data_IF_896875199498
#
_entry.id   IF_896875199498
#
_cell.length_a   1.000
_cell.length_b   1.000
_cell.length_c   1.000
_cell.angle_alpha   90.00
_cell.angle_beta   90.00
_cell.angle_gamma   90.00
#
_symmetry.space_group_name_H-M   'P 1'
#
loop_
_entity.id
_entity.type
_entity.pdbx_description
1 polymer ?
#
# COMPACT_ATOMS: atom_id res chain seq x y z
N UNK A 1 -53.51 -57.25 31.54
CA UNK A 1 -52.82 -55.84 31.98
C UNK A 1 -51.49 -55.90 31.72
N UNK A 2 -51.08 -56.98 30.96
CA UNK A 2 -49.40 -56.65 30.81
C UNK A 2 -48.69 -56.45 29.31
N UNK A 3 -49.24 -56.18 28.77
CA UNK A 3 -48.85 -55.82 27.75
C UNK A 3 -48.60 -54.23 26.94
N UNK A 4 -49.34 -53.19 28.17
CA UNK A 4 -49.05 -51.61 27.27
C UNK A 4 -47.99 -51.21 27.64
N UNK A 5 -47.19 -51.87 28.59
CA UNK A 5 -46.45 -50.85 29.09
C UNK A 5 -44.88 -50.95 28.48
N UNK A 6 -44.62 -52.05 27.24
CA UNK A 6 -43.77 -52.29 26.12
C UNK A 6 -43.72 -51.19 24.94
N UNK A 7 -44.62 -50.70 25.00
CA UNK A 7 -44.42 -49.39 23.73
C UNK A 7 -43.90 -48.12 24.05
N UNK A 8 -43.85 -47.75 25.17
CA UNK A 8 -43.79 -46.46 25.70
C UNK A 8 -42.09 -46.21 25.54
N UNK A 9 -41.53 -47.18 25.93
CA UNK A 9 -39.74 -47.18 25.60
C UNK A 9 -39.29 -47.56 24.96
N UNK A 10 -39.79 -47.63 23.65
CA UNK A 10 -38.89 -47.27 22.10
C UNK A 10 -38.74 -45.90 21.08
N UNK A 11 -39.63 -45.16 22.06
CA UNK A 11 -40.25 -44.20 21.23
C UNK A 11 -38.92 -42.75 22.06
N UNK A 12 -38.62 -43.23 23.03
CA UNK A 12 -37.73 -41.91 23.82
C UNK A 12 -36.12 -42.18 23.20
N UNK A 13 -35.80 -42.66 21.96
CA UNK A 13 -34.23 -42.83 21.65
C UNK A 13 -33.78 -42.22 19.96
N UNK A 14 -34.79 -42.00 19.27
CA UNK A 14 -34.85 -40.48 18.20
C UNK A 14 -34.62 -39.56 18.48
N UNK A 15 -33.93 -39.33 19.03
CA UNK A 15 -33.52 -37.64 19.28
C UNK A 15 -32.16 -37.71 18.26
N UNK A 16 -31.47 -38.16 17.57
CA UNK A 16 -30.83 -38.09 16.83
C UNK A 16 -30.19 -36.65 16.74
N UNK A 17 -29.23 -36.28 17.53
CA UNK A 17 -27.87 -35.03 17.36
C UNK A 17 -28.12 -34.98 16.06
N UNK A 18 -28.68 -33.78 15.72
CA UNK A 18 -27.92 -33.16 14.10
C UNK A 18 -26.93 -32.24 15.17
N UNK A 19 -25.64 -32.80 15.29
CA UNK A 19 -24.56 -31.87 14.92
C UNK A 19 -24.33 -30.89 14.11
N UNK A 20 -25.08 -29.71 13.92
CA UNK A 20 -24.69 -29.07 13.24
C UNK A 20 -23.02 -28.59 12.89
N UNK A 21 -22.49 -29.38 12.09
CA UNK A 21 -21.11 -28.63 11.75
C UNK A 21 -21.09 -27.16 11.35
N UNK A 22 -20.87 -26.68 12.26
CA UNK A 22 -20.53 -25.11 12.39
C UNK A 22 -19.21 -25.03 11.87
N UNK A 23 -19.06 -24.98 10.45
CA UNK A 23 -17.75 -24.41 9.96
C UNK A 23 -17.23 -23.43 10.93
N UNK A 24 -16.42 -23.25 11.81
CA UNK A 24 -15.28 -23.07 12.75
C UNK A 24 -14.55 -22.19 11.27
N UNK A 25 -15.25 -21.25 11.12
CA UNK A 25 -14.03 -20.02 10.50
C UNK A 25 -13.69 -19.13 11.40
N UNK A 26 -12.40 -19.57 11.94
CA UNK A 26 -11.31 -18.73 12.66
C UNK A 26 -11.16 -17.51 11.71
N UNK A 27 -11.21 -16.48 12.39
CA UNK A 27 -10.85 -15.07 11.87
C UNK A 27 -9.70 -14.81 12.92
N UNK A 28 -8.28 -14.46 11.66
CA UNK A 28 -7.24 -14.08 12.17
C UNK A 28 -7.20 -12.29 11.77
N UNK A 29 -6.49 -11.65 12.77
CA UNK A 29 -5.94 -10.39 12.50
C UNK A 29 -4.31 -10.20 12.49
N UNK A 30 -3.87 -9.55 11.33
CA UNK A 30 -2.55 -9.65 11.05
C UNK A 30 -2.03 -7.76 10.98
N UNK A 31 -1.22 -7.78 11.40
CA UNK A 31 -0.44 -6.35 11.60
C UNK A 31 0.56 -6.89 11.05
N UNK A 32 0.97 -5.43 9.97
CA UNK A 32 2.37 -5.46 9.69
C UNK A 32 2.33 -4.69 8.36
N UNK A 33 3.68 -4.22 7.75
CA UNK A 33 4.30 -3.60 6.50
C UNK A 33 3.96 -4.35 4.96
N UNK A 34 3.00 -3.93 3.92
CA UNK A 34 3.26 -4.31 2.56
C UNK A 34 4.46 -4.55 2.13
N UNK A 35 4.59 -6.03 1.73
CA UNK A 35 6.13 -6.28 1.11
C UNK A 35 5.76 -6.34 -0.51
N UNK A 36 5.04 -7.07 -1.23
CA UNK A 36 4.44 -6.77 -2.21
C UNK A 36 2.98 -6.73 -2.57
N UNK A 37 2.31 -6.39 -3.57
CA UNK A 37 0.53 -6.22 -3.67
C UNK A 37 0.34 -6.93 -5.36
N UNK A 38 -0.57 -7.00 -5.47
CA UNK A 38 -0.96 -7.80 -6.64
C UNK A 38 -2.85 -7.75 -6.41
N UNK A 39 -3.27 -7.38 -7.80
CA UNK A 39 -4.72 -7.35 -8.00
C UNK A 39 -5.36 -8.40 -6.93
N UNK A 40 -5.10 -9.57 -6.65
CA UNK A 40 -5.54 -10.38 -6.10
C UNK A 40 -4.97 -10.75 -4.50
N UNK A 41 -3.57 -10.32 -4.50
CA UNK A 41 -3.36 -10.99 -3.34
C UNK A 41 -2.25 -10.04 -2.78
N UNK A 42 -2.12 -9.87 -1.28
CA UNK A 42 -1.02 -9.33 -0.53
C UNK A 42 -0.19 -9.47 0.29
N UNK A 43 1.22 -9.40 0.25
CA UNK A 43 2.25 -10.16 0.74
C UNK A 43 2.61 -9.24 2.15
N UNK A 44 2.18 -9.83 3.20
CA UNK A 44 2.88 -9.12 4.39
C UNK A 44 3.52 -9.08 5.46
N UNK A 45 4.24 -8.63 5.71
CA UNK A 45 6.00 -8.81 6.55
C UNK A 45 5.57 -8.51 7.76
N UNK A 46 5.07 -9.51 8.64
CA UNK A 46 3.96 -9.01 10.02
C UNK A 46 5.29 -8.53 11.22
N UNK A 47 4.36 -7.77 12.12
CA UNK A 47 5.36 -7.60 13.20
C UNK A 47 6.15 -8.29 14.04
N UNK A 48 6.19 -9.77 13.75
CA UNK A 48 6.80 -10.91 14.32
C UNK A 48 8.17 -11.31 13.47
N UNK A 49 7.67 -9.96 11.75
CA UNK A 49 8.99 -10.95 10.95
C UNK A 49 8.80 -11.68 10.08
N UNK A 50 7.65 -12.37 10.72
CA UNK A 50 6.91 -13.65 9.46
C UNK A 50 6.60 -13.09 8.14
N UNK A 51 6.37 -13.52 7.27
CA UNK A 51 6.13 -13.68 6.05
C UNK A 51 4.56 -13.82 5.55
N UNK A 52 3.48 -13.44 5.47
CA UNK A 52 2.28 -13.70 5.33
C UNK A 52 1.68 -13.59 3.92
N UNK A 53 0.75 -14.41 2.89
CA UNK A 53 0.39 -14.23 1.95
C UNK A 53 -0.85 -14.29 2.33
N UNK A 54 -1.86 -13.07 2.18
CA UNK A 54 -2.94 -12.88 2.24
C UNK A 54 -4.15 -12.61 0.51
N UNK A 55 -4.87 -13.79 0.15
CA UNK A 55 -5.78 -13.24 -0.61
C UNK A 55 -6.84 -12.21 -0.51
N UNK A 56 -6.82 -11.34 -2.01
CA UNK A 56 -7.72 -10.02 -1.54
C UNK A 56 -8.71 -10.71 -2.53
N UNK A 57 -8.22 -11.62 -3.89
CA UNK A 57 -9.58 -12.22 -4.67
C UNK A 57 -10.90 -11.96 -4.28
N UNK A 58 -11.85 -11.31 -4.82
CA UNK A 58 -13.45 -11.04 -4.89
C UNK A 58 -14.31 -10.21 -3.13
N UNK A 59 -12.46 -9.82 -3.04
CA UNK A 59 -12.92 -8.82 -1.74
C UNK A 59 -13.77 -7.47 -1.88
N UNK A 60 -14.58 -7.16 -0.99
CA UNK A 60 -15.58 -5.73 -1.43
C UNK A 60 -14.46 -4.41 -1.39
N UNK A 61 -14.00 -3.74 -2.37
CA UNK A 61 -13.24 -2.92 -2.09
C UNK A 61 -13.55 -1.51 -1.47
N UNK A 62 -14.88 -1.37 -0.76
CA UNK A 62 -14.82 -0.67 0.36
C UNK A 62 -14.45 -1.05 1.44
N UNK A 63 -14.09 -2.40 1.71
CA UNK A 63 -13.57 -3.25 3.49
C UNK A 63 -12.23 -3.34 2.87
N UNK A 64 -11.98 -3.58 1.62
CA UNK A 64 -10.16 -4.03 1.02
C UNK A 64 -9.73 -3.19 0.36
N UNK A 65 -9.34 -1.97 0.55
CA UNK A 65 -8.98 -0.91 -0.20
C UNK A 65 -7.45 -1.35 -0.95
N UNK A 66 -7.18 -0.47 -2.09
CA UNK A 66 -6.17 -1.15 -2.87
C UNK A 66 -4.75 -0.45 -1.27
N UNK A 67 -3.73 -0.97 -1.77
CA UNK A 67 -2.63 -0.44 -0.88
C UNK A 67 -1.70 -0.39 -1.85
N UNK A 68 -0.09 0.41 -1.19
CA UNK A 68 0.92 0.27 -1.68
C UNK A 68 2.04 -0.03 -0.75
N UNK A 69 3.65 -0.31 -1.80
CA UNK A 69 3.83 -0.95 -1.45
C UNK A 69 4.74 -0.20 0.16
N UNK A 70 5.40 -0.39 1.67
CA UNK A 70 5.37 -0.04 2.46
C UNK A 70 4.14 0.12 3.51
N UNK A 71 2.97 0.39 2.89
CA UNK A 71 2.07 0.76 3.71
C UNK A 71 2.41 0.14 5.35
N UNK A 72 1.77 0.48 6.49
CA UNK A 72 1.22 -0.47 7.52
C UNK A 72 0.02 -0.86 7.40
N UNK A 73 -0.65 -2.04 7.58
CA UNK A 73 -1.59 -2.40 7.52
C UNK A 73 -2.34 -3.10 8.82
N UNK A 74 -3.33 -3.22 9.18
CA UNK A 74 -4.19 -3.76 9.40
C UNK A 74 -5.39 -4.99 9.10
N UNK A 75 -5.01 -6.45 9.11
CA UNK A 75 -5.76 -6.98 7.78
C UNK A 75 -6.42 -7.99 9.07
N UNK A 76 -8.06 -8.22 8.73
CA UNK A 76 -8.91 -9.30 9.10
C UNK A 76 -8.92 -10.50 8.02
N UNK A 77 -8.24 -11.21 8.35
CA UNK A 77 -8.33 -12.56 7.37
C UNK A 77 -9.29 -13.54 8.10
N UNK A 78 -10.16 -14.57 7.23
CA UNK A 78 -10.66 -15.47 7.48
C UNK A 78 -9.75 -16.60 6.99
N UNK A 79 -9.89 -17.64 7.31
CA UNK A 79 -9.10 -18.81 7.09
C UNK A 79 -9.97 -19.76 5.94
N UNK A 80 -9.75 -20.29 5.19
CA UNK A 80 -10.46 -21.22 4.29
C UNK A 80 -10.05 -21.86 3.42
N UNK A 81 -10.36 -23.36 3.67
CA UNK A 81 -9.80 -24.54 3.10
C UNK A 81 -10.12 -24.44 1.54
N UNK A 82 -9.27 -24.08 0.36
CA UNK A 82 -9.73 -24.82 -0.82
C UNK A 82 -8.50 -25.62 -1.51
N UNK A 83 -9.26 -26.52 -2.13
CA UNK A 83 -8.65 -27.99 -2.37
C UNK A 83 -7.44 -28.27 -1.69
N UNK A 84 -7.56 -28.27 -0.36
CA UNK A 84 -6.98 -29.00 0.93
C UNK A 84 -5.56 -28.01 1.03
N UNK A 85 -5.94 -26.82 0.24
CA UNK A 85 -4.84 -25.57 1.25
C UNK A 85 -5.37 -24.39 2.16
N UNK A 86 -5.12 -24.02 3.09
CA UNK A 86 -5.27 -23.71 3.89
C UNK A 86 -5.05 -21.81 3.26
N UNK A 87 -5.88 -21.23 2.84
CA UNK A 87 -5.93 -19.73 1.88
C UNK A 87 -6.24 -18.69 3.30
N UNK A 88 -5.69 -17.91 3.81
CA UNK A 88 -5.63 -16.34 4.68
C UNK A 88 -6.77 -15.60 3.21
N UNK A 89 -8.45 -15.16 3.41
CA UNK A 89 -8.74 -14.00 2.63
C UNK A 89 -8.95 -13.21 3.77
N UNK A 90 -8.52 -11.77 2.94
CA UNK A 90 -9.09 -10.50 3.37
C UNK A 90 -10.44 -10.21 3.49
N UNK A 91 -10.79 -10.02 4.51
CA UNK A 91 -12.47 -9.46 4.87
C UNK A 91 -12.27 -8.06 5.07
N UNK A 92 -11.63 -7.57 6.02
CA UNK A 92 -11.49 -6.17 6.27
C UNK A 92 -9.94 -5.42 6.34
N UNK A 93 -9.51 -4.69 5.77
CA UNK A 93 -7.90 -3.92 5.38
C UNK A 93 -7.93 -2.54 5.99
N UNK A 94 -7.16 -2.23 7.01
CA UNK A 94 -7.15 -0.94 7.74
C UNK A 94 -5.51 -0.09 7.11
N UNK A 95 -5.64 0.97 6.35
CA UNK A 95 -3.84 1.34 6.28
C UNK A 95 -3.56 2.47 7.72
N UNK A 96 -3.11 1.53 8.49
CA UNK A 96 -2.65 2.80 9.56
C UNK A 96 -1.95 3.65 9.70
N UNK A 97 -0.89 3.31 8.36
CA UNK A 97 0.55 4.46 8.21
C UNK A 97 0.63 4.14 6.54
N UNK A 98 0.18 5.23 5.90
CA UNK A 98 0.70 5.70 4.53
C UNK A 98 2.13 5.68 4.21
N UNK A 99 3.00 4.45 3.38
CA UNK A 99 3.50 4.65 3.07
C UNK A 99 4.91 5.85 2.22
N UNK A 100 5.73 5.93 2.08
CA UNK A 100 6.34 7.04 1.14
C UNK A 100 5.61 7.62 0.19
N UNK A 101 5.59 5.98 -0.53
CA UNK A 101 4.82 6.22 -2.07
C UNK A 101 3.53 7.01 -2.53
N UNK A 102 2.81 7.58 -1.13
CA UNK A 102 1.08 7.84 -1.05
C UNK A 102 1.56 9.34 -0.84
N UNK A 103 2.94 9.65 -0.39
CA UNK A 103 2.87 10.86 -0.42
C UNK A 103 3.78 11.64 -1.02
N UNK A 104 4.80 11.30 -1.93
CA UNK A 104 5.58 11.37 -2.46
C UNK A 104 5.02 11.57 -3.82
N UNK A 105 4.05 11.47 -4.88
CA UNK A 105 3.22 11.66 -5.57
C UNK A 105 2.37 13.17 -5.38
N UNK A 106 2.29 13.82 -6.91
CA UNK A 106 1.94 14.85 -6.78
C UNK A 106 2.78 16.03 -6.79
N UNK A 107 2.66 17.32 -7.31
CA UNK A 107 3.30 18.80 -6.99
C UNK A 107 3.69 18.79 -6.68
N UNK A 108 4.64 19.46 -6.77
CA UNK A 108 6.03 20.10 -5.87
C UNK A 108 6.57 21.15 -5.86
N UNK A 109 6.34 22.46 -5.66
CA UNK A 109 6.83 23.60 -6.05
C UNK A 109 7.52 24.35 -4.41
N UNK A 110 8.47 25.31 -5.43
CA UNK A 110 8.98 26.60 -3.91
C UNK A 110 9.50 27.62 -5.06
N UNK A 111 9.51 28.82 -4.37
CA UNK A 111 9.88 29.82 -5.09
C UNK A 111 10.99 29.43 -6.01
N UNK A 112 10.98 30.85 -7.10
CA UNK A 112 11.92 30.25 -8.01
C UNK A 112 13.30 31.02 -7.80
N UNK A 113 14.50 30.36 -7.66
CA UNK A 113 15.90 31.25 -6.52
C UNK A 113 16.16 32.49 -7.40
N UNK A 114 16.00 33.21 -8.72
CA UNK A 114 16.08 34.51 -9.28
C UNK A 114 15.14 35.02 -9.42
N UNK A 115 13.94 34.75 -9.43
CA UNK A 115 12.32 35.78 -8.89
C UNK A 115 11.66 35.12 -8.08
N UNK A 116 11.72 35.30 -7.05
CA UNK A 116 10.67 34.88 -5.96
C UNK A 116 9.38 35.14 -5.82
N UNK A 117 9.21 35.65 -7.00
CA UNK A 117 7.17 35.95 -7.27
C UNK A 117 7.10 35.27 -8.15
N UNK A 118 7.69 33.98 -8.87
CA UNK A 118 7.28 32.93 -9.19
C UNK A 118 7.96 32.15 -8.99
N UNK A 119 6.77 30.34 -9.25
CA UNK A 119 7.54 29.43 -8.70
C UNK A 119 8.33 28.08 -9.29
N UNK A 120 9.02 26.89 -9.46
CA UNK A 120 9.30 26.25 -9.84
C UNK A 120 9.11 24.94 -8.96
N UNK A 121 9.62 23.99 -10.20
CA UNK A 121 9.39 22.52 -9.13
C UNK A 121 8.82 21.30 -10.30
N UNK A 122 8.01 20.58 -9.86
CA UNK A 122 7.81 19.11 -10.79
C UNK A 122 6.63 18.36 -10.07
N UNK A 123 5.96 17.98 -10.48
CA UNK A 123 5.19 16.97 -10.48
C UNK A 123 5.72 15.31 -10.57
N UNK A 124 5.66 14.56 -9.78
CA UNK A 124 5.32 12.68 -9.75
C UNK A 124 4.58 12.19 -10.08
N UNK A 125 4.55 11.98 -10.89
CA UNK A 125 2.95 11.30 -11.59
C UNK A 125 3.11 9.38 -10.75
N UNK A 126 1.86 9.14 -10.60
CA UNK A 126 1.92 7.21 -10.25
C UNK A 126 2.47 6.63 -11.19
N UNK A 127 2.17 6.76 -12.63
CA UNK A 127 3.17 6.21 -13.30
C UNK A 127 5.01 6.14 -13.57
N UNK A 128 5.16 6.42 -12.64
CA UNK A 128 6.64 7.23 -12.49
C UNK A 128 7.14 7.84 -13.32
N UNK A 129 6.13 8.77 -14.27
CA UNK A 129 6.24 10.06 -15.13
C UNK A 129 6.80 11.03 -13.82
N UNK A 130 8.12 11.97 -14.49
CA UNK A 130 8.30 13.46 -13.99
C UNK A 130 8.19 14.78 -14.82
N UNK A 131 7.58 15.50 -14.64
CA UNK A 131 7.18 16.91 -15.35
C UNK A 131 7.51 18.08 -14.66
N UNK A 132 8.48 18.83 -15.25
CA UNK A 132 8.90 20.49 -14.88
C UNK A 132 7.60 20.90 -14.48
N UNK A 133 8.02 22.33 -13.78
CA UNK A 133 6.92 23.02 -13.14
C UNK A 133 7.80 24.33 -13.59
N UNK A 134 7.50 25.20 -14.31
CA UNK A 134 8.45 26.39 -14.64
C UNK A 134 9.83 26.33 -14.89
N UNK A 135 10.19 25.53 -15.15
CA UNK A 135 12.21 25.05 -15.29
C UNK A 135 12.11 24.96 -17.13
N UNK A 136 12.60 25.87 -17.87
CA UNK A 136 12.98 26.29 -18.75
C UNK A 136 14.38 25.02 -19.61
N UNK A 137 14.81 25.26 -18.26
CA UNK A 137 16.43 24.40 -19.12
C UNK A 137 16.78 23.25 -18.72
N UNK A 138 15.45 22.51 -17.46
CA UNK A 138 15.74 21.46 -16.98
C UNK A 138 14.36 20.74 -17.08
N UNK A 139 14.10 19.84 -17.89
CA UNK A 139 12.59 18.84 -18.16
C UNK A 139 13.05 17.36 -17.71
N UNK A 140 11.81 17.52 -16.55
CA UNK A 140 11.95 15.78 -15.53
C UNK A 140 11.18 14.88 -16.68
N UNK A 141 11.72 13.70 -16.85
CA UNK A 141 11.72 13.13 -17.02
C UNK A 141 10.80 11.54 -16.43
N UNK A 142 11.74 11.26 -15.42
CA UNK A 142 11.09 10.33 -14.47
C UNK A 142 11.24 9.81 -13.23
N UNK A 143 11.12 9.54 -12.45
CA UNK A 143 11.54 9.50 -11.29
C UNK A 143 11.17 7.87 -10.41
N UNK A 144 11.83 7.58 -9.44
CA UNK A 144 11.73 6.38 -8.93
C UNK A 144 11.95 6.48 -7.60
N UNK A 145 11.95 5.84 -6.30
CA UNK A 145 11.84 5.54 -5.05
C UNK A 145 12.24 4.49 -4.74
N UNK A 146 13.40 4.61 -4.08
CA UNK A 146 14.22 3.18 -3.05
C UNK A 146 14.53 4.10 -2.06
N UNK A 147 14.00 3.24 -0.68
CA UNK A 147 13.76 3.07 0.76
C UNK A 147 13.62 4.78 0.69
N UNK A 148 14.67 5.55 1.35
CA UNK A 148 14.10 6.87 1.18
C UNK A 148 15.31 8.08 0.23
N UNK A 149 15.58 6.86 -0.84
CA UNK A 149 16.31 8.08 -2.00
C UNK A 149 15.20 8.19 -3.54
N UNK A 150 14.93 9.51 -3.62
CA UNK A 150 14.42 9.97 -4.81
C UNK A 150 15.58 9.91 -5.78
N UNK A 151 15.22 8.81 -6.86
CA UNK A 151 15.99 9.48 -8.52
C UNK A 151 15.16 9.92 -9.12
N UNK A 152 15.70 11.13 -9.90
CA UNK A 152 15.19 11.97 -10.87
C UNK A 152 15.72 11.93 -11.97
N UNK A 153 15.14 11.65 -13.44
CA UNK A 153 15.74 11.18 -14.06
C UNK A 153 15.39 12.67 -14.92
N UNK A 154 16.26 13.32 -15.73
CA UNK A 154 15.59 14.76 -16.28
C UNK A 154 16.93 15.02 -17.92
N UNK A 155 16.57 15.67 -18.22
CA UNK A 155 17.06 16.49 -19.81
C UNK A 155 17.57 17.70 -19.31
N UNK A 156 18.70 18.13 -19.28
CA UNK A 156 19.41 19.97 -19.37
C UNK A 156 19.28 20.13 -20.63
N UNK A 157 18.64 21.56 -20.93
CA UNK A 157 18.41 22.08 -22.19
C UNK A 157 19.08 23.45 -22.07
N UNK A 158 20.39 23.60 -23.29
CA UNK A 158 21.12 24.43 -23.26
C UNK A 158 22.13 24.38 -24.40
N UNK A 159 22.33 25.57 -25.23
CA UNK A 159 23.57 26.03 -25.85
C UNK A 159 22.97 25.03 -27.24
N UNK A 160 21.98 25.04 -27.29
CA UNK A 160 21.74 24.00 -28.34
C UNK A 160 22.04 22.04 -27.74
N UNK A 161 22.19 22.10 -27.17
CA UNK A 161 22.10 20.70 -26.88
C UNK A 161 21.65 20.58 -25.70
N UNK A 162 21.00 18.63 -25.29
CA UNK A 162 20.15 18.38 -24.49
C UNK A 162 20.88 17.08 -23.77
N UNK A 163 21.18 17.31 -23.10
CA UNK A 163 22.44 16.01 -21.99
C UNK A 163 21.06 15.56 -21.37
N UNK A 164 21.26 14.15 -20.81
CA UNK A 164 20.30 13.31 -19.90
C UNK A 164 21.31 13.10 -18.49
N UNK A 165 20.45 13.21 -17.70
CA UNK A 165 20.65 13.36 -16.16
C UNK A 165 20.05 12.26 -15.66
N UNK A 166 20.77 12.27 -14.02
CA UNK A 166 19.51 11.71 -12.92
C UNK A 166 20.65 11.88 -11.91
N UNK A 167 19.60 12.87 -10.70
CA UNK A 167 19.48 13.34 -9.30
C UNK A 167 19.35 12.05 -8.56
N UNK A 168 20.30 11.91 -7.62
CA UNK A 168 19.94 10.83 -7.06
C UNK A 168 20.10 12.00 -5.32
N UNK A 169 18.52 11.70 -4.98
CA UNK A 169 18.26 12.58 -3.76
C UNK A 169 18.02 11.89 -2.03
N UNK A 170 18.09 12.52 -1.20
CA UNK A 170 17.80 12.05 0.13
C UNK A 170 17.00 12.55 0.59
N UNK A 171 15.40 12.08 0.72
CA UNK A 171 14.67 12.99 1.48
C UNK A 171 14.34 12.62 2.78
N UNK A 172 14.77 14.00 2.99
CA UNK A 172 14.99 14.29 4.55
C UNK A 172 14.01 14.71 5.38
N UNK A 173 12.90 15.28 4.49
CA UNK A 173 11.57 15.13 4.83
C UNK A 173 10.09 14.93 3.85
N UNK A 174 9.43 13.85 4.14
CA UNK A 174 8.00 13.82 3.68
C UNK A 174 7.12 13.98 3.93
N UNK A 175 5.76 14.78 3.58
CA UNK A 175 4.60 14.60 4.55
C UNK A 175 3.34 15.16 3.67
N UNK A 176 2.08 14.87 4.24
CA UNK A 176 1.45 15.79 3.35
C UNK A 176 1.30 17.02 2.20
N UNK A 177 2.62 17.80 3.13
CA UNK A 177 2.08 18.99 2.85
C UNK A 177 3.72 19.74 2.13
N UNK A 178 4.90 18.81 2.77
CA UNK A 178 5.89 19.41 2.40
C UNK A 178 6.89 18.13 2.23
N UNK A 179 8.31 18.13 1.19
CA UNK A 179 9.38 17.50 0.79
C UNK A 179 10.37 18.36 0.85
N UNK A 180 11.34 18.23 1.74
CA UNK A 180 12.84 18.04 1.35
C UNK A 180 13.84 16.95 0.92
N UNK A 181 14.51 18.10 0.06
CA UNK A 181 15.80 16.90 -0.66
C UNK A 181 16.98 17.65 -0.23
N UNK A 182 18.05 16.56 0.04
CA UNK A 182 19.34 17.09 -0.15
C UNK A 182 20.10 15.90 -0.90
N UNK A 183 21.32 16.59 -1.42
CA UNK A 183 22.23 16.06 -2.27
C UNK A 183 23.89 16.17 -1.62
N UNK A 184 24.41 15.26 -1.29
CA UNK A 184 25.41 15.25 -0.25
C UNK A 184 25.51 15.71 1.31
N UNK A 185 24.70 15.74 1.71
CA UNK A 185 24.47 16.47 2.38
C UNK A 185 23.82 17.76 2.72
N UNK A 186 23.77 18.33 1.84
CA UNK A 186 23.31 19.70 1.44
C UNK A 186 21.85 20.14 1.30
N UNK A 187 20.89 20.81 1.07
CA UNK A 187 19.28 20.65 1.03
C UNK A 187 19.75 21.21 -0.31
N UNK A 188 19.26 20.66 -1.21
CA UNK A 188 18.77 20.94 -2.68
C UNK A 188 17.57 21.53 -2.69
N UNK A 189 16.17 20.96 -2.37
CA UNK A 189 14.67 21.41 -2.47
C UNK A 189 14.35 21.56 -1.31
N UNK A 190 13.24 22.48 -1.25
CA UNK A 190 12.37 22.99 0.24
C UNK A 190 11.03 22.76 -0.69
N UNK A 191 10.51 22.19 -0.99
CA UNK A 191 9.34 21.80 -1.74
C UNK A 191 8.00 21.91 -0.87
N UNK A 192 6.72 22.96 -1.17
CA UNK A 192 5.63 22.20 -0.57
C UNK A 192 4.69 21.81 -1.87
N UNK A 193 3.42 21.10 -0.90
CA UNK A 193 2.71 20.65 -1.81
C UNK A 193 1.80 21.83 -2.83
N UNK A 194 1.56 21.45 -3.90
CA UNK A 194 0.63 22.44 -4.78
C UNK A 194 -0.42 22.20 -4.72
N UNK A 195 -1.65 22.77 -4.10
CA UNK A 195 -3.00 22.18 -3.80
C UNK A 195 -3.50 22.60 -5.36
#
# INVERSE_FOLDING_TARGET
MKNLIFYSICYALLVSSITSCQKVTSTQVINGIVYDASMNNITIITDQGDTVNVSTMDADPQKVPGVLLLDSVKVTCKKENVDGTNLLKAENLIITVHSPYYYIQGSWIEPNPINSKEIQGFTLNQDGTATSINMATLAMKSWNLEDKTLMLQYQSIGNSQAIDGTDTLDIVKLNADSLVLSQNGFITWRLKRQK
#
